data_IF_580118257643
#
_entry.id   IF_580118257643
#
_cell.length_a   1.000
_cell.length_b   1.000
_cell.length_c   1.000
_cell.angle_alpha   90.00
_cell.angle_beta   90.00
_cell.angle_gamma   90.00
#
_symmetry.space_group_name_H-M   'P 1'
#
loop_
_entity.id
_entity.type
_entity.pdbx_description
1 polymer ?
#
# COMPACT_ATOMS: atom_id res chain seq x y z
N UNK A 1 -25.36 59.85 -53.61
CA UNK A 1 -25.18 58.93 -53.38
C UNK A 1 -24.75 58.24 -52.32
N UNK A 2 -26.22 57.54 -52.18
CA UNK A 2 -25.97 55.96 -52.49
C UNK A 2 -25.12 55.35 -51.55
N UNK A 3 -25.49 54.55 -50.77
CA UNK A 3 -26.60 53.80 -49.84
C UNK A 3 -25.98 53.20 -48.30
N UNK A 4 -26.95 52.82 -47.30
CA UNK A 4 -27.80 51.72 -46.53
C UNK A 4 -26.51 50.86 -46.66
N UNK A 5 -26.65 49.66 -45.32
CA UNK A 5 -27.55 49.52 -44.33
C UNK A 5 -27.25 47.87 -43.81
N UNK A 6 -27.20 48.11 -42.45
CA UNK A 6 -27.71 46.45 -42.03
C UNK A 6 -27.44 44.99 -42.19
N UNK A 7 -26.43 44.39 -41.20
CA UNK A 7 -26.86 43.09 -41.01
C UNK A 7 -26.00 41.71 -41.19
N UNK A 8 -26.19 41.19 -39.57
CA UNK A 8 -25.40 39.84 -39.84
C UNK A 8 -25.01 39.53 -38.66
N UNK A 9 -25.87 38.94 -38.05
CA UNK A 9 -26.37 37.58 -36.31
C UNK A 9 -24.76 37.14 -37.02
N UNK A 10 -24.44 37.13 -35.38
CA UNK A 10 -23.13 35.96 -34.43
C UNK A 10 -24.05 34.82 -34.20
N UNK A 11 -22.87 33.77 -34.07
CA UNK A 11 -22.55 33.19 -33.00
C UNK A 11 -21.02 32.32 -32.62
N UNK A 12 -20.60 32.79 -31.63
CA UNK A 12 -19.40 31.67 -30.83
C UNK A 12 -18.50 31.30 -31.42
N UNK A 13 -17.48 32.31 -31.36
CA UNK A 13 -16.01 32.16 -31.32
C UNK A 13 -15.28 30.67 -30.23
N UNK A 14 -15.63 29.88 -30.50
CA UNK A 14 -14.63 28.66 -29.44
C UNK A 14 -13.82 29.54 -29.33
N UNK A 15 -13.06 28.94 -27.86
CA UNK A 15 -11.58 29.59 -27.35
C UNK A 15 -11.29 28.17 -27.28
N UNK A 16 -10.19 27.83 -27.75
CA UNK A 16 -9.14 26.97 -27.30
C UNK A 16 -7.54 27.22 -26.74
N UNK A 17 -6.83 26.71 -25.99
CA UNK A 17 -7.06 26.16 -24.67
C UNK A 17 -5.85 26.15 -24.01
N UNK A 18 -6.11 26.85 -22.69
CA UNK A 18 -5.17 26.32 -21.24
C UNK A 18 -4.24 25.37 -21.99
N UNK A 19 -2.71 25.65 -21.45
CA UNK A 19 -1.97 24.24 -21.32
C UNK A 19 -2.76 23.68 -20.32
N UNK A 20 -2.94 22.62 -20.60
CA UNK A 20 -3.44 21.39 -19.44
C UNK A 20 -1.96 21.09 -19.08
N UNK A 21 -2.64 21.29 -17.96
CA UNK A 21 -1.84 20.62 -16.43
C UNK A 21 -1.58 19.45 -16.27
N UNK A 22 -0.64 18.84 -17.18
CA UNK A 22 -0.14 17.38 -16.96
C UNK A 22 -0.21 17.40 -15.36
N UNK A 23 -1.45 17.13 -14.56
CA UNK A 23 -1.43 15.93 -14.07
C UNK A 23 -0.96 15.00 -14.11
N UNK A 24 0.93 15.09 -13.34
CA UNK A 24 1.14 13.44 -12.96
C UNK A 24 0.34 13.27 -12.04
N UNK A 25 -0.08 11.88 -13.08
CA UNK A 25 -0.38 10.76 -12.16
C UNK A 25 0.21 10.04 -11.68
N UNK A 26 0.41 10.68 -10.45
CA UNK A 26 1.48 9.87 -8.96
C UNK A 26 0.32 8.81 -8.99
N UNK A 27 1.02 7.71 -9.64
CA UNK A 27 0.79 6.17 -9.53
C UNK A 27 0.93 6.33 -7.58
N UNK A 28 -0.49 5.58 -7.21
CA UNK A 28 -0.41 5.15 -5.57
C UNK A 28 1.05 4.40 -5.70
N UNK A 29 2.45 4.81 -5.07
CA UNK A 29 3.14 4.20 -4.52
C UNK A 29 2.54 3.78 -3.13
N UNK A 30 1.24 2.98 -3.13
CA UNK A 30 0.23 2.84 -1.91
C UNK A 30 1.24 1.52 -1.70
N UNK A 31 1.79 1.79 -0.33
CA UNK A 31 2.90 0.23 0.09
C UNK A 31 2.22 -0.98 0.23
N UNK A 32 2.55 -1.45 -0.73
CA UNK A 32 2.45 -2.90 -0.45
C UNK A 32 2.99 -3.61 1.22
N UNK A 33 2.49 -3.21 2.08
CA UNK A 33 3.07 -3.25 3.61
C UNK A 33 2.68 -4.53 3.68
N UNK A 34 3.81 -5.90 4.16
CA UNK A 34 3.62 -7.34 3.91
C UNK A 34 3.65 -7.10 6.28
N UNK A 35 2.86 -7.94 7.09
CA UNK A 35 3.27 -8.12 8.11
C UNK A 35 3.36 -9.38 8.12
N UNK A 36 4.46 -9.48 8.96
CA UNK A 36 5.14 -11.41 9.17
C UNK A 36 5.08 -11.50 10.91
N UNK A 37 4.06 -12.49 11.02
CA UNK A 37 4.34 -12.66 12.96
C UNK A 37 5.01 -14.19 12.96
N UNK A 38 5.94 -14.11 13.58
CA UNK A 38 6.65 -15.51 14.15
C UNK A 38 6.74 -15.99 15.68
N UNK A 39 7.10 -17.01 15.77
CA UNK A 39 6.43 -17.55 17.22
C UNK A 39 7.68 -17.13 17.79
N UNK A 40 8.70 -17.21 17.96
CA UNK A 40 9.70 -16.77 19.08
C UNK A 40 11.14 -16.50 18.74
N UNK A 41 12.00 -15.94 19.60
CA UNK A 41 13.10 -15.38 19.10
C UNK A 41 13.98 -16.84 19.82
N UNK A 42 13.86 -17.69 21.17
CA UNK A 42 14.66 -18.30 21.63
C UNK A 42 14.96 -19.68 20.74
N UNK A 43 14.47 -19.96 19.31
CA UNK A 43 14.81 -21.10 18.17
C UNK A 43 15.32 -20.09 17.17
N UNK A 44 16.59 -20.84 17.01
CA UNK A 44 17.49 -20.10 15.75
C UNK A 44 16.93 -20.37 14.14
N UNK A 45 16.03 -21.23 14.11
CA UNK A 45 15.16 -20.89 12.86
C UNK A 45 14.65 -19.85 12.38
N UNK A 46 14.23 -19.35 13.56
CA UNK A 46 13.13 -17.81 13.35
C UNK A 46 13.68 -17.04 13.38
N UNK A 47 15.04 -16.72 13.43
CA UNK A 47 16.05 -15.59 13.73
C UNK A 47 16.72 -16.02 11.86
N UNK A 48 16.46 -17.09 11.63
CA UNK A 48 17.06 -17.49 10.10
C UNK A 48 16.07 -16.97 8.97
N UNK A 49 14.61 -17.14 10.05
CA UNK A 49 13.53 -17.23 9.07
C UNK A 49 13.34 -15.06 8.61
N UNK A 50 13.55 -14.69 10.27
CA UNK A 50 13.70 -12.87 10.19
C UNK A 50 14.55 -12.56 8.97
N UNK A 51 15.73 -12.58 9.34
CA UNK A 51 17.06 -12.72 8.01
C UNK A 51 16.87 -12.69 6.66
N UNK A 52 16.13 -13.78 6.59
CA UNK A 52 15.36 -14.52 4.72
C UNK A 52 14.18 -13.36 4.78
N UNK A 53 13.44 -13.02 5.01
CA UNK A 53 12.11 -12.34 4.52
C UNK A 53 12.50 -11.05 4.65
N UNK A 54 13.49 -10.17 5.76
CA UNK A 54 14.16 -8.86 5.68
C UNK A 54 14.19 -8.72 4.06
N UNK A 55 15.49 -9.97 4.02
CA UNK A 55 16.38 -9.67 2.69
C UNK A 55 15.89 -9.97 1.47
N UNK A 56 14.44 -11.25 1.23
CA UNK A 56 14.01 -11.44 0.36
C UNK A 56 12.38 -10.34 -0.13
N UNK A 57 11.95 -9.92 0.74
CA UNK A 57 10.81 -8.46 0.77
C UNK A 57 11.50 -7.29 0.66
N UNK A 58 12.64 -6.83 0.76
CA UNK A 58 13.59 -5.63 0.58
C UNK A 58 14.03 -5.67 -0.65
N UNK A 59 14.54 -6.85 -1.58
CA UNK A 59 14.89 -7.18 -2.81
C UNK A 59 14.15 -6.87 -3.87
N UNK A 60 12.60 -7.36 -3.34
CA UNK A 60 11.19 -7.22 -4.22
C UNK A 60 10.76 -5.57 -4.08
N UNK A 61 11.35 -4.95 -3.30
CA UNK A 61 10.70 -3.27 -3.13
C UNK A 61 9.26 -3.30 -1.55
N UNK A 62 9.45 -4.62 -1.29
CA UNK A 62 8.04 -4.23 -0.04
C UNK A 62 8.94 -3.65 1.40
N UNK A 63 8.10 -2.92 1.89
CA UNK A 63 8.22 -2.54 3.12
C UNK A 63 7.56 -3.55 4.02
N UNK A 64 8.31 -4.06 5.20
CA UNK A 64 8.13 -5.51 5.92
C UNK A 64 8.43 -5.16 7.28
N UNK A 65 7.06 -5.15 7.97
CA UNK A 65 7.11 -5.76 9.72
C UNK A 65 6.92 -6.96 10.45
N UNK A 66 8.15 -7.01 10.69
CA UNK A 66 8.40 -8.60 11.55
C UNK A 66 8.08 -8.32 13.06
N UNK A 67 6.86 -9.27 13.79
CA UNK A 67 6.81 -9.14 15.24
C UNK A 67 6.71 -10.77 15.36
N UNK A 68 7.36 -10.75 17.06
CA UNK A 68 7.74 -11.93 17.26
C UNK A 68 6.22 -12.24 18.73
N UNK A 69 5.77 -13.56 18.59
CA UNK A 69 4.91 -13.75 19.17
C UNK A 69 5.25 -14.38 20.47
N UNK A 70 6.69 -14.40 21.10
CA UNK A 70 7.23 -14.89 22.31
C UNK A 70 6.30 -16.36 22.68
N UNK A 71 6.09 -17.42 21.68
CA UNK A 71 5.47 -18.24 22.21
C UNK A 71 4.32 -18.32 23.02
N UNK A 72 3.22 -17.22 22.64
CA UNK A 72 2.06 -17.10 23.04
C UNK A 72 0.95 -16.74 22.30
N UNK A 73 0.13 -17.50 21.99
CA UNK A 73 -0.82 -17.19 21.12
C UNK A 73 -1.96 -15.94 21.22
N UNK A 74 -1.85 -15.54 22.93
CA UNK A 74 -2.34 -14.46 23.06
C UNK A 74 -1.60 -13.21 22.40
N UNK A 75 -0.51 -13.41 22.20
CA UNK A 75 0.11 -12.26 21.64
C UNK A 75 0.46 -12.38 20.57
N UNK A 76 0.53 -13.44 19.73
CA UNK A 76 0.55 -13.79 18.54
C UNK A 76 -0.65 -13.06 17.91
N UNK A 77 -2.09 -13.59 18.24
CA UNK A 77 -3.18 -12.23 18.11
C UNK A 77 -2.97 -10.76 18.25
N UNK A 78 -2.58 -10.38 19.42
CA UNK A 78 -2.20 -8.95 19.27
C UNK A 78 -1.36 -8.47 18.34
N UNK A 79 -0.73 -9.25 17.93
CA UNK A 79 0.63 -9.02 16.80
C UNK A 79 -0.40 -8.58 15.48
N UNK A 80 -1.15 -9.64 15.12
CA UNK A 80 -1.85 -9.71 13.83
C UNK A 80 -3.29 -8.46 14.14
N UNK A 81 -3.88 -8.33 15.01
CA UNK A 81 -4.48 -6.78 15.46
C UNK A 81 -4.02 -5.45 15.16
N UNK A 82 -2.76 -5.70 15.29
CA UNK A 82 -1.55 -4.44 15.42
C UNK A 82 -1.54 -4.38 13.91
N UNK A 83 -1.18 -5.39 13.12
CA UNK A 83 -0.75 -5.32 11.63
C UNK A 83 -1.79 -4.67 10.83
N UNK A 84 -2.96 -5.27 11.13
CA UNK A 84 -4.48 -4.88 11.12
C UNK A 84 -4.67 -3.63 10.87
N UNK A 85 -4.55 -3.18 12.25
CA UNK A 85 -5.04 -1.79 12.40
C UNK A 85 -3.83 -0.45 11.61
N UNK A 86 -2.20 -1.06 11.37
CA UNK A 86 -1.56 -0.32 10.67
C UNK A 86 -1.87 -0.43 9.21
N UNK A 87 -2.94 -1.34 9.03
CA UNK A 87 -3.02 -1.40 7.07
C UNK A 87 -2.22 -2.33 6.24
N UNK A 88 -1.31 -3.24 7.12
CA UNK A 88 -0.70 -3.91 5.66
C UNK A 88 -1.80 -5.05 5.04
N UNK A 89 -1.59 -4.92 3.75
CA UNK A 89 -2.14 -5.60 2.58
C UNK A 89 -2.28 -7.37 2.78
N UNK A 90 -0.64 -7.60 3.39
CA UNK A 90 -0.58 -9.26 3.82
C UNK A 90 -0.01 -9.35 5.05
N UNK A 91 -0.21 -10.63 5.54
CA UNK A 91 0.07 -10.61 6.93
C UNK A 91 0.50 -12.27 6.18
N UNK A 92 1.69 -13.02 6.90
CA UNK A 92 2.30 -14.06 6.96
C UNK A 92 2.56 -14.27 8.01
N UNK A 93 1.73 -15.59 8.39
CA UNK A 93 2.20 -15.76 9.71
C UNK A 93 2.75 -17.83 10.47
N UNK A 94 3.49 -17.82 10.92
CA UNK A 94 3.88 -19.19 11.28
C UNK A 94 3.49 -19.02 12.81
N UNK A 95 2.36 -19.45 13.24
CA UNK A 95 1.86 -19.63 14.45
C UNK A 95 2.31 -20.43 15.60
N UNK A 96 2.50 -20.49 17.00
CA UNK A 96 2.76 -20.69 17.96
C UNK A 96 1.75 -22.03 18.00
N UNK A 97 0.50 -21.82 17.83
CA UNK A 97 -0.20 -22.99 18.04
C UNK A 97 -1.76 -22.89 17.34
N UNK A 98 -1.11 -23.75 16.23
CA UNK A 98 -2.04 -23.92 14.90
C UNK A 98 -3.27 -24.12 15.26
N UNK A 99 -3.76 -24.68 16.46
CA UNK A 99 -5.30 -24.95 16.59
C UNK A 99 -5.75 -23.32 17.01
N UNK A 100 -5.14 -22.40 17.63
CA UNK A 100 -5.50 -21.35 18.18
C UNK A 100 -5.45 -20.20 16.89
N UNK A 101 -4.72 -20.68 15.57
CA UNK A 101 -5.17 -19.51 14.57
C UNK A 101 -5.77 -20.29 13.88
N UNK A 102 -6.83 -21.33 13.52
CA UNK A 102 -7.41 -21.93 12.33
C UNK A 102 -8.66 -21.12 12.64
#
# INVERSE_FOLDING_TARGET
MFLSACGGAAPETAGPVAPAATEAIQQPTEQLAVGIVLPTKDEPRWIQDETRFRNALAAAGYDVEILFSQGSSAKEKENVEALITKGVQVIIICPHDGTAAA
#
